data_IF_699774710427
#
_entry.id   IF_699774710427
#
_cell.length_a   1.000
_cell.length_b   1.000
_cell.length_c   1.000
_cell.angle_alpha   90.00
_cell.angle_beta   90.00
_cell.angle_gamma   90.00
#
_symmetry.space_group_name_H-M   'P 1'
#
loop_
_entity.id
_entity.type
_entity.pdbx_description
1 polymer ?
#
# COMPACT_ATOMS: atom_id res chain seq x y z
N UNK A 1 -49.48 -10.04 17.59
CA UNK A 1 -48.66 -10.41 18.82
C UNK A 1 -47.00 -10.02 18.02
N UNK A 2 -45.98 -9.39 18.47
CA UNK A 2 -44.88 -9.01 18.40
C UNK A 2 -44.39 -9.09 16.94
N UNK A 3 -43.53 -8.52 15.71
CA UNK A 3 -42.58 -8.43 14.79
C UNK A 3 -41.40 -8.44 15.37
N UNK A 4 -40.29 -8.90 14.80
CA UNK A 4 -38.90 -8.86 15.23
C UNK A 4 -38.43 -7.02 14.87
N UNK A 5 -37.45 -6.46 15.52
CA UNK A 5 -36.88 -5.59 15.03
C UNK A 5 -35.90 -6.41 14.21
N UNK A 6 -35.49 -5.96 12.97
CA UNK A 6 -34.81 -6.32 11.85
C UNK A 6 -33.34 -5.19 12.26
N UNK A 7 -32.68 -5.41 13.60
CA UNK A 7 -31.39 -4.80 13.30
C UNK A 7 -30.35 -4.53 12.25
N UNK A 8 -30.78 -3.83 11.07
CA UNK A 8 -29.99 -3.65 10.46
C UNK A 8 -28.81 -2.82 11.11
N UNK A 9 -27.84 -3.67 11.63
CA UNK A 9 -26.90 -3.16 12.35
C UNK A 9 -25.89 -2.06 10.95
N UNK A 10 -25.94 -0.96 10.94
CA UNK A 10 -25.44 -0.71 9.89
C UNK A 10 -23.46 -0.38 10.39
N UNK A 11 -23.11 -1.47 10.20
CA UNK A 11 -21.46 -1.55 10.38
C UNK A 11 -20.97 -0.02 10.18
N UNK A 12 -20.00 0.35 11.33
CA UNK A 12 -19.13 1.55 10.38
C UNK A 12 -18.98 1.10 9.20
N UNK A 13 -19.39 1.97 8.44
CA UNK A 13 -18.60 2.44 6.67
C UNK A 13 -17.31 2.29 7.03
N UNK A 14 -16.13 1.96 7.40
CA UNK A 14 -15.33 1.25 7.06
C UNK A 14 -14.48 2.15 6.06
N UNK A 15 -14.00 3.43 6.28
CA UNK A 15 -13.57 4.65 5.43
C UNK A 15 -12.69 3.73 4.30
N UNK A 16 -13.10 3.26 3.21
CA UNK A 16 -11.88 2.68 2.15
C UNK A 16 -11.64 3.83 1.47
N UNK A 17 -10.07 4.44 1.60
CA UNK A 17 -9.62 5.46 0.55
C UNK A 17 -9.49 4.23 -0.53
N UNK A 18 -9.34 4.90 -1.91
CA UNK A 18 -10.34 4.32 -3.09
C UNK A 18 -9.73 2.75 -3.81
N UNK A 19 -10.40 2.30 -3.68
CA UNK A 19 -10.63 1.37 -4.65
C UNK A 19 -10.32 1.72 -6.17
N UNK A 20 -9.85 0.80 -7.57
CA UNK A 20 -10.31 0.17 -7.62
C UNK A 20 -9.57 -1.23 -7.62
N UNK A 21 -8.55 -1.59 -7.04
CA UNK A 21 -7.72 -2.72 -6.99
C UNK A 21 -6.41 -2.62 -5.71
N UNK A 22 -6.58 -1.67 -5.18
CA UNK A 22 -5.74 -1.10 -4.03
C UNK A 22 -3.86 -1.61 -4.24
N UNK A 23 -4.18 -0.99 -5.51
CA UNK A 23 -2.90 -0.79 -6.61
C UNK A 23 -1.89 0.24 -5.88
N UNK A 24 -0.36 0.00 -5.50
CA UNK A 24 0.55 1.31 -5.13
C UNK A 24 1.05 1.63 -5.65
N UNK A 25 1.38 3.11 -6.54
CA UNK A 25 2.34 3.63 -7.22
C UNK A 25 3.73 3.21 -6.71
N UNK A 26 4.58 2.76 -7.93
CA UNK A 26 5.89 2.67 -7.32
C UNK A 26 6.98 3.40 -8.47
N UNK A 27 8.02 4.04 -7.69
CA UNK A 27 8.81 4.74 -8.84
C UNK A 27 10.01 3.78 -7.97
N UNK A 28 10.76 3.96 -9.45
CA UNK A 28 12.32 3.46 -9.30
C UNK A 28 13.14 4.62 -10.19
N UNK A 29 14.31 4.66 -9.53
CA UNK A 29 15.32 6.19 -10.16
C UNK A 29 16.37 5.46 -9.98
N UNK A 30 17.33 4.42 -10.25
CA UNK A 30 18.37 3.53 -9.72
C UNK A 30 19.47 4.10 -10.41
N UNK A 31 20.94 4.27 -9.90
CA UNK A 31 21.76 4.36 -10.48
C UNK A 31 22.78 3.33 -10.12
N UNK A 32 23.80 2.62 -11.05
CA UNK A 32 24.80 1.84 -10.46
C UNK A 32 25.86 1.69 -11.80
N UNK A 33 26.95 1.99 -11.34
CA UNK A 33 28.63 2.19 -12.44
C UNK A 33 28.02 2.64 -13.43
N UNK A 34 27.37 3.72 -13.37
CA UNK A 34 26.79 4.81 -14.84
C UNK A 34 25.94 4.39 -15.75
N UNK A 35 25.21 3.16 -15.24
CA UNK A 35 24.05 2.14 -15.58
C UNK A 35 22.85 3.52 -14.94
N UNK A 36 21.84 3.45 -15.56
CA UNK A 36 20.25 4.17 -14.65
C UNK A 36 18.93 3.76 -15.06
N UNK A 37 18.31 3.12 -14.40
CA UNK A 37 16.88 2.35 -14.39
C UNK A 37 16.34 3.42 -13.83
N UNK A 38 15.37 3.79 -14.84
CA UNK A 38 14.26 4.48 -14.58
C UNK A 38 12.81 4.05 -14.54
N UNK A 39 11.49 4.04 -13.81
CA UNK A 39 10.48 3.35 -13.93
C UNK A 39 9.08 4.05 -13.50
N UNK A 40 8.32 3.87 -13.90
CA UNK A 40 6.96 4.31 -12.93
C UNK A 40 6.00 3.11 -13.26
N UNK A 41 5.55 2.34 -12.40
CA UNK A 41 4.32 1.44 -12.75
C UNK A 41 3.32 1.36 -11.25
N UNK A 42 2.91 0.13 -11.28
CA UNK A 42 1.72 0.04 -9.95
C UNK A 42 1.85 -1.37 -9.34
N UNK A 43 1.68 -1.71 -8.13
CA UNK A 43 1.89 -2.95 -7.52
C UNK A 43 1.11 -3.00 -6.86
N UNK A 44 0.93 -4.66 -6.60
CA UNK A 44 -0.33 -5.65 -5.85
C UNK A 44 0.28 -5.25 -4.44
N UNK A 45 -0.16 -4.41 -3.50
CA UNK A 45 0.46 -4.66 -2.11
C UNK A 45 0.17 -6.25 -1.84
N UNK A 46 -0.33 -7.13 -2.04
CA UNK A 46 -1.26 -8.43 -1.75
C UNK A 46 -0.37 -9.31 -2.53
N UNK A 47 0.49 -9.21 -3.00
CA UNK A 47 1.45 -10.09 -3.55
C UNK A 47 2.62 -10.43 -3.02
N UNK A 48 3.30 -11.90 -2.81
CA UNK A 48 4.20 -12.03 -1.68
C UNK A 48 5.54 -11.55 -2.76
N UNK A 49 6.78 -11.00 -1.75
CA UNK A 49 7.89 -10.49 -1.62
C UNK A 49 8.66 -11.63 -2.98
N UNK A 50 8.15 -13.00 -3.08
CA UNK A 50 8.99 -13.61 -3.91
C UNK A 50 8.39 -13.05 -5.37
N UNK A 51 7.05 -12.50 -5.31
CA UNK A 51 6.86 -11.52 -7.48
C UNK A 51 7.95 -10.07 -7.55
N UNK A 52 8.03 -9.74 -6.56
CA UNK A 52 8.97 -8.77 -6.26
C UNK A 52 9.71 -8.60 -6.82
N UNK A 53 10.68 -10.10 -6.51
CA UNK A 53 12.09 -10.59 -6.54
C UNK A 53 12.12 -11.26 -8.77
N UNK A 54 11.10 -11.89 -8.43
CA UNK A 54 10.70 -12.06 -9.84
C UNK A 54 10.98 -11.11 -10.92
N UNK A 55 10.10 -10.24 -10.85
CA UNK A 55 9.99 -8.92 -11.65
C UNK A 55 11.37 -8.12 -11.95
N UNK A 56 11.72 -8.28 -10.63
CA UNK A 56 13.50 -7.75 -10.47
C UNK A 56 14.41 -8.39 -11.62
N UNK A 57 14.22 -9.59 -11.16
CA UNK A 57 15.42 -10.63 -12.15
C UNK A 57 14.53 -10.34 -13.19
N UNK A 58 13.74 -10.44 -14.08
CA UNK A 58 13.00 -10.48 -15.65
C UNK A 58 12.86 -9.36 -16.15
N UNK A 59 12.85 -8.10 -15.54
CA UNK A 59 13.29 -6.43 -15.94
C UNK A 59 14.84 -6.50 -16.08
N UNK A 60 15.92 -7.09 -14.94
CA UNK A 60 17.15 -7.18 -15.22
C UNK A 60 17.63 -7.54 -16.63
N UNK A 61 16.88 -9.40 -16.64
CA UNK A 61 17.58 -10.00 -17.48
C UNK A 61 16.97 -9.10 -19.62
N UNK A 62 15.73 -8.84 -19.03
CA UNK A 62 15.35 -8.38 -20.71
C UNK A 62 15.63 -7.02 -20.68
N UNK A 63 15.90 -6.17 -20.08
CA UNK A 63 16.30 -5.04 -20.93
C UNK A 63 17.96 -4.99 -20.61
N UNK A 64 18.72 -6.24 -20.16
CA UNK A 64 20.07 -6.56 -20.38
C UNK A 64 20.81 -5.42 -19.42
N UNK A 65 20.48 -5.34 -18.42
CA UNK A 65 21.19 -4.31 -16.65
C UNK A 65 22.27 -5.12 -16.67
N UNK A 66 23.07 -4.99 -15.88
CA UNK A 66 23.71 -5.12 -14.97
C UNK A 66 23.12 -6.20 -13.48
N UNK A 67 23.66 -7.31 -13.49
CA UNK A 67 22.79 -8.10 -11.77
C UNK A 67 22.80 -7.30 -10.62
N UNK A 68 23.42 -6.47 -10.48
CA UNK A 68 23.29 -5.61 -9.22
C UNK A 68 22.10 -4.63 -8.77
N UNK A 69 21.34 -4.45 -10.04
CA UNK A 69 20.02 -4.40 -9.82
C UNK A 69 18.74 -4.91 -9.73
N UNK A 70 19.46 -6.14 -9.48
CA UNK A 70 18.28 -6.86 -8.94
C UNK A 70 18.02 -7.04 -7.65
N UNK A 71 19.02 -6.53 -6.85
CA UNK A 71 18.68 -6.25 -5.54
C UNK A 71 18.18 -4.82 -5.10
N UNK A 72 18.56 -3.58 -5.93
CA UNK A 72 18.50 -1.89 -5.94
C UNK A 72 16.72 -2.49 -5.87
N UNK A 73 15.94 -3.09 -7.43
CA UNK A 73 15.24 -3.01 -8.14
C UNK A 73 14.11 -3.18 -6.81
N UNK A 74 14.50 -4.32 -6.59
CA UNK A 74 13.64 -5.32 -5.39
C UNK A 74 13.24 -4.55 -4.15
N UNK A 75 14.62 -4.24 -3.52
CA UNK A 75 14.74 -3.15 -2.19
C UNK A 75 14.03 -2.09 -2.49
N UNK A 76 13.64 -1.43 -3.60
CA UNK A 76 13.19 0.39 -3.58
C UNK A 76 11.82 -0.05 -3.55
N UNK A 77 11.26 -1.27 -4.13
CA UNK A 77 9.89 -1.85 -4.41
C UNK A 77 9.26 -2.06 -2.73
N UNK A 78 10.07 -2.95 -2.29
CA UNK A 78 9.99 -3.64 -0.77
C UNK A 78 9.55 -2.20 0.43
N UNK A 79 10.50 -0.80 0.12
CA UNK A 79 10.37 -0.27 0.81
C UNK A 79 8.95 0.55 0.43
N UNK A 80 8.82 1.03 -0.35
CA UNK A 80 7.60 1.64 -0.75
C UNK A 80 6.21 0.70 -0.21
N UNK A 81 6.14 -0.51 -0.65
CA UNK A 81 5.04 -1.00 -0.40
C UNK A 81 4.83 -1.65 1.38
N UNK A 82 6.24 -1.39 1.80
CA UNK A 82 6.75 -1.00 3.18
C UNK A 82 6.28 0.50 4.45
N UNK A 83 6.55 1.50 3.49
CA UNK A 83 5.79 2.37 3.63
C UNK A 83 4.21 2.72 3.65
N UNK A 84 3.74 2.24 2.03
CA UNK A 84 2.23 2.32 2.12
C UNK A 84 1.45 1.36 3.45
N UNK A 85 2.01 0.22 3.83
CA UNK A 85 1.68 -0.69 4.91
C UNK A 85 2.14 0.09 5.90
N UNK A 86 2.73 0.82 6.48
CA UNK A 86 2.61 1.66 7.70
C UNK A 86 1.81 3.08 7.59
N UNK A 87 1.50 3.63 6.74
CA UNK A 87 0.33 4.52 6.73
C UNK A 87 -1.23 4.00 6.78
N UNK A 88 -1.40 2.86 5.84
CA UNK A 88 -2.58 1.56 6.44
C UNK A 88 -3.29 1.31 8.06
N UNK A 89 -1.92 1.26 9.15
CA UNK A 89 -1.96 0.89 10.14
C UNK A 89 -2.13 2.66 10.97
N UNK A 90 -2.22 3.73 10.69
CA UNK A 90 -2.08 5.24 11.42
C UNK A 90 -3.36 5.81 11.55
N UNK A 91 -4.13 5.15 10.31
CA UNK A 91 -5.60 5.74 10.50
C UNK A 91 -6.87 5.35 11.02
N UNK A 92 -6.44 4.55 12.49
CA UNK A 92 -7.69 4.25 13.77
C UNK A 92 -7.47 5.03 15.02
N UNK A 93 -7.32 6.13 15.12
CA UNK A 93 -7.26 6.33 16.16
C UNK A 93 -7.47 7.97 16.36
N UNK A 94 -8.35 8.24 14.84
CA UNK A 94 -8.56 9.88 15.04
C UNK A 94 -10.28 9.65 15.64
N UNK A 95 -10.56 9.37 16.23
CA UNK A 95 -11.77 9.58 17.41
C UNK A 95 -12.11 10.53 18.39
N UNK A 96 -12.90 11.22 17.88
CA UNK A 96 -12.90 12.36 18.81
C UNK A 96 -12.63 12.54 20.36
N UNK A 97 -11.94 13.36 20.56
CA UNK A 97 -12.27 13.84 22.37
C UNK A 97 -12.80 14.83 22.50
N UNK A 98 -13.96 15.49 21.92
CA UNK A 98 -14.26 17.21 21.97
C UNK A 98 -15.55 17.26 21.87
N UNK A 99 -17.01 16.20 22.32
CA UNK A 99 -18.42 16.88 23.07
C UNK A 99 -18.32 15.82 24.44
N UNK A 100 -18.05 16.83 25.35
CA UNK A 100 -18.72 16.09 26.37
C UNK A 100 -18.29 17.22 27.85
N UNK A 101 -18.68 18.30 27.00
CA UNK A 101 -18.87 19.55 28.54
C UNK A 101 -20.17 20.03 27.23
N UNK A 102 -21.00 20.48 28.02
CA UNK A 102 -22.21 21.26 27.47
C UNK A 102 -23.88 20.31 27.75
N UNK A 103 -23.98 19.85 28.92
CA UNK A 103 -25.19 19.35 29.10
C UNK A 103 -25.77 19.59 30.36
N UNK A 104 -25.68 20.72 31.32
CA UNK A 104 -26.39 21.28 32.22
C UNK A 104 -27.28 21.86 32.20
N UNK A 105 -28.55 21.84 31.99
CA UNK A 105 -29.38 22.87 32.47
C UNK A 105 -30.61 22.11 32.80
#
# INVERSE_FOLDING_TARGET
MKALPSTSSKAPVKFRMPTADNLVPIRLDIEIDGHRFRDAFTWNPSDPDSEVVIFAKRTVKDLKLPPAFVMQIAQSIQTQLTDFRSYEGQHMYTGDKRIAKYTEI
#
